data_IF_279762841042
#
_entry.id   IF_279762841042
#
_cell.length_a   1.000
_cell.length_b   1.000
_cell.length_c   1.000
_cell.angle_alpha   90.00
_cell.angle_beta   90.00
_cell.angle_gamma   90.00
#
_symmetry.space_group_name_H-M   'P 1'
#
loop_
_entity.id
_entity.type
_entity.pdbx_description
1 polymer ?
#
# COMPACT_ATOMS: atom_id res chain seq x y z
N UNK A 1 -45.17 5.85 15.93
CA UNK A 1 -43.62 6.73 16.08
C UNK A 1 -42.81 5.86 16.20
N UNK A 2 -42.75 4.89 16.68
CA UNK A 2 -41.00 4.68 17.93
C UNK A 2 -40.30 3.97 16.78
N UNK A 3 -40.19 2.84 15.37
CA UNK A 3 -39.93 2.52 14.86
C UNK A 3 -38.71 3.41 13.79
N UNK A 4 -38.88 4.89 13.41
CA UNK A 4 -38.80 5.48 12.82
C UNK A 4 -37.56 6.37 13.40
N UNK A 5 -37.89 6.34 14.45
CA UNK A 5 -36.94 7.67 15.20
C UNK A 5 -35.59 6.55 15.87
N UNK A 6 -36.03 5.19 16.21
CA UNK A 6 -34.78 3.87 16.75
C UNK A 6 -34.09 3.83 15.24
N UNK A 7 -34.46 3.64 14.18
CA UNK A 7 -33.97 3.38 12.69
C UNK A 7 -32.57 4.69 12.36
N UNK A 8 -33.34 5.72 12.98
CA UNK A 8 -32.56 6.93 12.46
C UNK A 8 -31.59 7.32 13.69
N UNK A 9 -31.83 6.99 15.18
CA UNK A 9 -30.68 7.10 16.13
C UNK A 9 -29.58 5.94 15.32
N UNK A 10 -29.79 4.36 15.55
CA UNK A 10 -28.46 3.51 14.63
C UNK A 10 -28.13 4.36 12.95
N UNK A 11 -28.11 4.65 12.31
CA UNK A 11 -28.07 4.80 11.41
C UNK A 11 -26.97 6.43 11.54
N UNK A 12 -27.71 7.05 12.51
CA UNK A 12 -26.53 8.63 13.28
C UNK A 12 -25.31 7.84 13.53
N UNK A 13 -25.30 7.34 14.81
CA UNK A 13 -24.91 6.45 15.42
C UNK A 13 -23.45 5.71 14.58
N UNK A 14 -23.91 5.07 13.70
CA UNK A 14 -23.35 3.92 12.65
C UNK A 14 -22.34 4.94 11.85
N UNK A 15 -22.84 5.73 10.85
CA UNK A 15 -22.31 7.25 10.57
C UNK A 15 -20.99 7.80 11.07
N UNK A 16 -21.42 7.99 12.48
CA UNK A 16 -20.44 8.56 13.57
C UNK A 16 -19.22 8.01 13.73
N UNK A 17 -19.69 6.43 13.70
CA UNK A 17 -18.71 5.68 13.99
C UNK A 17 -17.50 5.71 12.87
N UNK A 18 -18.12 5.01 11.65
CA UNK A 18 -17.39 5.36 9.89
C UNK A 18 -17.01 6.62 10.71
N UNK A 19 -17.40 7.82 10.63
CA UNK A 19 -16.41 8.65 10.44
C UNK A 19 -15.04 9.17 11.40
N UNK A 20 -15.45 8.38 12.50
CA UNK A 20 -14.49 8.43 13.78
C UNK A 20 -13.33 8.04 13.28
N UNK A 21 -13.81 6.30 12.95
CA UNK A 21 -12.36 5.74 12.93
C UNK A 21 -11.42 6.43 11.12
N UNK A 22 -12.45 6.60 10.54
CA UNK A 22 -11.64 7.33 8.71
C UNK A 22 -10.94 8.21 9.21
N UNK A 23 -11.61 9.03 10.41
CA UNK A 23 -10.82 10.33 10.87
C UNK A 23 -9.20 10.02 11.63
N UNK A 24 -9.45 8.61 12.47
CA UNK A 24 -8.18 8.31 12.87
C UNK A 24 -7.13 7.73 11.79
N UNK A 25 -7.77 7.26 11.08
CA UNK A 25 -6.65 6.72 9.54
C UNK A 25 -6.19 7.27 9.10
N UNK A 26 -6.97 8.88 8.31
CA UNK A 26 -6.34 9.90 7.96
C UNK A 26 -5.13 10.45 8.82
N UNK A 27 -5.47 10.78 10.06
CA UNK A 27 -4.46 11.10 10.91
C UNK A 27 -3.17 10.09 11.06
N UNK A 28 -3.29 8.68 10.95
CA UNK A 28 -2.80 7.79 10.90
C UNK A 28 -1.70 7.97 9.89
N UNK A 29 -2.29 8.39 8.87
CA UNK A 29 -1.37 7.92 7.09
C UNK A 29 -0.60 9.59 7.33
N UNK A 30 -1.27 10.85 8.05
CA UNK A 30 -0.40 11.71 7.99
C UNK A 30 0.69 11.60 8.80
N UNK A 31 0.75 11.45 9.86
CA UNK A 31 1.62 10.83 11.14
C UNK A 31 2.81 9.85 10.15
N UNK A 32 2.01 8.89 9.88
CA UNK A 32 3.10 8.08 9.00
C UNK A 32 3.85 8.38 7.87
N UNK A 33 3.22 9.53 7.23
CA UNK A 33 4.07 10.45 6.06
C UNK A 33 5.10 11.27 6.77
N UNK A 34 4.30 11.82 7.76
CA UNK A 34 5.40 13.00 8.89
C UNK A 34 6.58 11.66 9.56
N UNK A 35 6.74 10.71 9.72
CA UNK A 35 7.95 9.66 10.90
C UNK A 35 8.23 9.25 9.00
N UNK A 36 7.87 9.02 8.25
CA UNK A 36 8.74 7.62 7.08
C UNK A 36 8.35 8.91 6.12
N UNK A 37 8.80 9.99 5.49
CA UNK A 37 9.19 11.13 4.03
C UNK A 37 9.31 10.38 3.58
N UNK A 38 8.10 9.10 2.91
CA UNK A 38 8.58 8.75 1.83
C UNK A 38 8.91 9.42 0.74
N UNK A 39 10.32 9.28 0.43
CA UNK A 39 11.21 9.84 -1.05
C UNK A 39 10.43 8.99 -1.89
N UNK A 40 9.82 9.30 -3.02
CA UNK A 40 9.27 9.03 -4.09
C UNK A 40 10.64 8.56 -4.89
N UNK A 41 10.92 7.46 -4.64
CA UNK A 41 12.38 6.14 -5.69
C UNK A 41 11.59 6.76 -6.92
N UNK A 42 12.19 7.36 -7.47
CA UNK A 42 11.74 7.61 -9.60
C UNK A 42 11.54 5.95 -10.17
N UNK A 43 10.32 6.03 -10.16
CA UNK A 43 9.57 5.12 -11.12
C UNK A 43 10.60 5.62 -12.44
N UNK A 44 11.38 5.25 -12.63
CA UNK A 44 11.77 5.40 -14.29
C UNK A 44 11.36 4.68 -15.34
N UNK A 45 10.31 5.66 -16.40
CA UNK A 45 9.66 5.14 -17.00
C UNK A 45 10.32 4.00 -17.91
N UNK A 46 9.64 2.93 -18.17
CA UNK A 46 10.31 2.03 -18.72
C UNK A 46 10.29 2.12 -20.13
N UNK A 47 10.57 3.14 -21.10
CA UNK A 47 10.98 3.32 -22.10
C UNK A 47 12.11 1.89 -22.59
N UNK A 48 11.28 1.37 -23.56
CA UNK A 48 11.65 -0.07 -24.31
C UNK A 48 13.05 -0.13 -24.26
N UNK A 49 14.01 -1.41 -23.79
CA UNK A 49 15.20 -1.91 -24.31
C UNK A 49 15.70 -2.85 -23.24
N UNK A 50 15.38 -2.78 -21.68
CA UNK A 50 16.86 -3.69 -21.54
C UNK A 50 15.67 -4.26 -20.59
N UNK A 51 15.31 -5.98 -20.38
CA UNK A 51 14.67 -6.86 -20.11
C UNK A 51 15.96 -6.95 -18.78
N UNK A 52 17.38 -6.81 -18.57
CA UNK A 52 17.98 -6.67 -17.87
C UNK A 52 17.28 -6.15 -16.20
N UNK A 53 16.91 -4.80 -16.87
CA UNK A 53 16.44 -4.01 -15.77
C UNK A 53 15.36 -4.48 -14.59
N UNK A 54 14.27 -4.67 -15.55
CA UNK A 54 13.57 -5.20 -15.24
C UNK A 54 13.34 -7.05 -14.20
N UNK A 55 14.15 -7.76 -14.84
CA UNK A 55 14.50 -8.82 -14.01
C UNK A 55 15.63 -8.17 -12.79
N UNK A 56 15.99 -7.57 -12.89
CA UNK A 56 16.78 -6.80 -11.47
C UNK A 56 16.20 -6.68 -10.63
N UNK A 57 15.23 -5.99 -11.22
CA UNK A 57 13.85 -5.04 -10.06
C UNK A 57 13.16 -6.33 -9.36
N UNK A 58 13.21 -7.14 -10.60
CA UNK A 58 12.06 -8.57 -9.68
C UNK A 58 13.04 -9.15 -8.59
N UNK A 59 14.42 -9.42 -8.91
CA UNK A 59 15.28 -9.91 -8.21
C UNK A 59 15.50 -9.18 -6.96
N UNK A 60 15.60 -8.00 -7.02
CA UNK A 60 15.69 -7.70 -5.68
C UNK A 60 14.02 -7.72 -4.63
N UNK A 61 12.73 -7.33 -5.50
CA UNK A 61 11.96 -7.96 -4.89
C UNK A 61 11.94 -9.25 -4.17
N UNK A 62 12.10 -10.02 -4.78
CA UNK A 62 12.06 -11.25 -4.38
C UNK A 62 13.22 -11.86 -3.28
N UNK A 63 14.20 -11.25 -3.17
CA UNK A 63 15.24 -11.10 -2.28
C UNK A 63 14.85 -10.52 -1.20
N UNK A 64 14.09 -8.90 -1.09
CA UNK A 64 13.42 -8.58 -0.18
C UNK A 64 12.29 -9.57 0.53
N UNK A 65 11.64 -9.96 0.09
CA UNK A 65 10.60 -10.73 0.16
C UNK A 65 11.38 -12.09 0.87
N UNK A 66 12.51 -12.66 0.65
CA UNK A 66 13.30 -13.82 0.91
C UNK A 66 13.85 -13.74 2.12
N UNK A 67 14.15 -12.11 2.43
CA UNK A 67 15.18 -11.87 3.51
C UNK A 67 16.57 -12.71 2.57
N UNK A 68 17.43 -12.93 1.66
CA UNK A 68 18.50 -13.20 0.55
C UNK A 68 19.06 -12.38 -0.07
N UNK A 69 19.93 -12.16 -0.39
CA UNK A 69 20.66 -11.38 -1.26
C UNK A 69 20.32 -11.48 -2.80
N UNK A 70 20.09 -10.33 -3.48
CA UNK A 70 19.50 -10.84 -5.01
C UNK A 70 20.80 -11.42 -5.83
N UNK A 71 22.28 -11.71 -5.40
CA UNK A 71 22.93 -12.39 -6.02
C UNK A 71 22.23 -14.13 -6.15
N UNK A 72 21.73 -14.43 -5.27
CA UNK A 72 21.35 -15.96 -4.59
C UNK A 72 19.92 -16.22 -5.58
N UNK A 73 19.24 -15.47 -6.40
CA UNK A 73 17.99 -15.78 -7.14
C UNK A 73 18.25 -16.01 -8.90
N UNK A 74 18.46 -16.83 -9.08
CA UNK A 74 18.65 -17.07 -10.34
C UNK A 74 17.46 -17.27 -11.10
N UNK A 75 16.45 -16.10 -11.97
CA UNK A 75 15.45 -16.57 -12.60
C UNK A 75 15.51 -16.93 -14.07
N UNK A 76 15.57 -18.36 -14.28
CA UNK A 76 15.40 -19.03 -15.75
C UNK A 76 14.03 -18.14 -16.71
N UNK A 77 15.01 -17.71 -17.63
CA UNK A 77 13.67 -17.36 -18.64
C UNK A 77 13.14 -18.66 -19.50
N UNK A 78 11.58 -19.28 -19.15
CA UNK A 78 11.53 -19.85 -20.02
C UNK A 78 10.49 -19.83 -21.40
N UNK A 79 11.43 -20.20 -22.42
CA UNK A 79 10.82 -19.52 -23.83
C UNK A 79 9.50 -20.86 -24.33
#
# INVERSE_FOLDING_TARGET
>A
MGNVTDALIVTVIGMGIIFLVLTILLLTIVLLNKAFPHVPEPVAETSGGDDTLLVAVIQAAIAKYLKRRPSDISIKSVK
#
